data_IF_603454306199
#
_entry.id   IF_603454306199
#
_cell.length_a   1.000
_cell.length_b   1.000
_cell.length_c   1.000
_cell.angle_alpha   90.00
_cell.angle_beta   90.00
_cell.angle_gamma   90.00
#
_symmetry.space_group_name_H-M   'P 1'
#
loop_
_entity.id
_entity.type
_entity.pdbx_description
1 polymer ?
#
# COMPACT_ATOMS: atom_id res chain seq x y z
N UNK A 1 -22.25 -6.72 -4.78
CA UNK A 1 -20.80 -5.62 -4.94
C UNK A 1 -21.66 -4.19 -5.57
N UNK A 2 -22.10 -4.85 -6.25
CA UNK A 2 -23.36 -3.45 -6.72
C UNK A 2 -23.75 -2.25 -5.40
N UNK A 3 -24.30 -3.06 -4.32
CA UNK A 3 -24.70 -2.30 -3.35
C UNK A 3 -23.86 -1.53 -2.47
N UNK A 4 -22.65 -1.99 -2.14
CA UNK A 4 -21.58 -1.40 -1.83
C UNK A 4 -20.45 -0.13 -2.60
N UNK A 5 -20.71 -0.62 -3.84
CA UNK A 5 -20.07 0.38 -4.90
C UNK A 5 -21.10 2.01 -5.24
N UNK A 6 -22.77 1.86 -5.07
CA UNK A 6 -23.77 2.83 -5.01
C UNK A 6 -23.52 3.13 -3.61
N UNK A 7 -23.70 2.64 -2.79
CA UNK A 7 -22.76 3.52 -1.22
C UNK A 7 -21.84 4.03 -1.36
N UNK A 8 -20.89 3.90 -1.76
CA UNK A 8 -19.85 4.51 -1.64
C UNK A 8 -19.94 5.94 -2.62
N UNK A 9 -20.36 5.88 -3.94
CA UNK A 9 -20.51 6.39 -5.16
C UNK A 9 -21.61 7.96 -4.10
N UNK A 10 -22.24 7.26 -3.53
CA UNK A 10 -23.59 8.01 -3.06
C UNK A 10 -23.02 8.69 -1.49
N UNK A 11 -22.13 8.13 -1.15
CA UNK A 11 -21.10 8.70 0.11
C UNK A 11 -20.78 10.16 0.10
N UNK A 12 -21.76 10.91 0.68
CA UNK A 12 -21.09 12.92 0.93
C UNK A 12 -19.74 13.09 1.14
N UNK A 13 -19.34 11.59 2.25
CA UNK A 13 -17.93 11.89 2.63
C UNK A 13 -16.95 11.63 1.92
N UNK A 14 -16.15 12.83 1.35
CA UNK A 14 -14.93 12.42 0.44
C UNK A 14 -14.10 11.24 1.12
N UNK A 15 -13.97 10.45 0.40
CA UNK A 15 -13.21 9.59 0.96
C UNK A 15 -11.45 9.92 0.35
N UNK A 16 -11.08 10.24 1.24
CA UNK A 16 -9.52 10.46 0.98
C UNK A 16 -8.96 9.74 0.24
N UNK A 17 -8.31 9.99 -1.01
CA UNK A 17 -7.60 8.48 -2.12
C UNK A 17 -6.18 8.43 -1.06
N UNK A 18 -5.54 9.16 -0.17
CA UNK A 18 -4.33 9.15 0.28
C UNK A 18 -4.44 9.17 1.63
N UNK A 19 -3.80 8.39 2.54
CA UNK A 19 -3.85 8.88 3.79
C UNK A 19 -2.12 9.11 4.21
N UNK A 20 -1.78 8.35 3.77
CA UNK A 20 -0.31 8.60 3.72
C UNK A 20 0.57 8.82 2.82
N UNK A 21 1.41 9.83 2.95
CA UNK A 21 2.78 10.49 1.86
C UNK A 21 3.03 8.85 1.24
N UNK A 22 3.49 9.10 -0.13
CA UNK A 22 4.03 8.41 -0.87
C UNK A 22 5.58 7.48 -0.36
N UNK A 23 6.48 8.80 0.35
CA UNK A 23 7.29 7.85 1.01
C UNK A 23 7.00 6.85 2.23
N UNK A 24 6.13 7.17 3.02
CA UNK A 24 5.52 6.52 4.07
C UNK A 24 5.44 4.86 3.77
N UNK A 25 4.25 5.26 2.44
CA UNK A 25 4.19 3.87 1.82
C UNK A 25 4.88 3.34 1.63
N UNK A 26 5.99 3.47 0.96
CA UNK A 26 7.12 2.98 0.38
C UNK A 26 7.98 1.83 1.58
N UNK A 27 8.21 3.10 2.72
CA UNK A 27 8.60 2.97 3.82
C UNK A 27 8.09 1.66 4.96
N UNK A 28 6.74 1.46 4.87
CA UNK A 28 6.13 0.46 5.37
C UNK A 28 5.79 -0.77 4.41
N UNK A 29 5.97 -0.09 3.10
CA UNK A 29 5.83 -1.78 2.33
C UNK A 29 6.87 -2.34 2.32
N UNK A 30 8.38 -1.91 2.07
CA UNK A 30 9.46 -2.66 2.20
C UNK A 30 9.60 -2.98 4.20
N UNK A 31 9.44 -2.25 5.05
CA UNK A 31 9.44 -2.92 6.00
C UNK A 31 8.09 -4.07 6.66
N UNK A 32 7.29 -4.29 5.85
CA UNK A 32 5.98 -5.25 5.80
C UNK A 32 6.63 -6.58 5.00
N UNK A 33 7.24 -6.08 3.86
CA UNK A 33 7.78 -7.38 3.37
C UNK A 33 8.42 -8.34 4.38
N UNK A 34 9.76 -7.32 5.07
CA UNK A 34 10.71 -7.87 5.64
C UNK A 34 9.95 -8.52 7.13
N UNK A 35 8.49 -8.48 7.26
CA UNK A 35 8.41 -8.87 8.59
C UNK A 35 7.13 -10.31 8.25
N UNK A 36 7.73 -11.01 9.71
CA UNK A 36 7.21 -12.57 9.58
C UNK A 36 5.67 -12.32 9.39
N UNK A 37 4.39 -13.08 8.83
CA UNK A 37 3.39 -13.37 9.06
C UNK A 37 2.29 -13.13 10.40
N UNK A 38 3.44 -14.18 11.39
CA UNK A 38 2.72 -14.08 12.45
C UNK A 38 2.99 -13.13 13.43
N UNK A 39 4.10 -12.00 13.64
CA UNK A 39 4.61 -10.92 14.44
C UNK A 39 3.17 -9.85 13.80
N UNK A 40 2.90 -10.18 12.12
CA UNK A 40 1.83 -9.31 11.51
C UNK A 40 0.31 -9.60 12.23
N UNK A 41 -0.20 -10.44 12.66
CA UNK A 41 -1.13 -11.11 13.35
C UNK A 41 -0.95 -10.73 14.36
N UNK A 42 -0.27 -10.87 15.33
CA UNK A 42 0.05 -10.67 16.69
C UNK A 42 -0.72 -9.33 16.47
N UNK A 43 0.43 -8.40 16.02
CA UNK A 43 0.10 -6.95 16.14
C UNK A 43 -1.06 -6.20 15.46
N UNK A 44 -1.77 -7.10 14.93
CA UNK A 44 -3.26 -6.52 14.75
C UNK A 44 -4.59 -7.15 15.68
N UNK A 45 -3.90 -8.47 16.17
CA UNK A 45 -4.97 -8.34 17.45
C UNK A 45 -4.42 -7.47 19.05
N UNK A 46 -3.10 -7.27 18.75
CA UNK A 46 -2.81 -6.39 19.82
C UNK A 46 -3.64 -4.60 19.89
N UNK A 47 -3.88 -4.24 18.48
CA UNK A 47 -3.93 -2.90 18.00
C UNK A 47 -5.05 -2.98 17.10
N UNK A 48 -6.26 -2.94 17.06
CA UNK A 48 -7.21 -3.44 16.32
C UNK A 48 -7.40 -1.97 15.50
N UNK A 49 -6.97 -1.31 14.34
CA UNK A 49 -7.42 -0.09 13.65
C UNK A 49 -8.82 -0.06 13.01
N UNK A 50 -10.08 -0.17 13.81
CA UNK A 50 -11.35 0.00 13.83
C UNK A 50 -11.61 1.74 13.58
N UNK A 51 -10.97 2.24 14.85
CA UNK A 51 -11.15 4.29 14.36
C UNK A 51 -10.00 4.86 14.10
N UNK A 52 -10.18 5.96 13.74
CA UNK A 52 -8.81 6.91 13.37
C UNK A 52 -7.82 7.03 14.28
N UNK A 53 -8.71 7.29 15.56
CA UNK A 53 -7.69 7.63 16.56
C UNK A 53 -6.24 6.28 16.78
N UNK A 54 -7.34 4.87 16.55
CA UNK A 54 -6.60 4.21 16.80
C UNK A 54 -5.35 3.98 15.41
N UNK A 55 -5.71 4.07 14.30
CA UNK A 55 -4.91 4.15 13.12
C UNK A 55 -4.04 5.22 13.31
N UNK A 56 -3.84 6.39 14.07
CA UNK A 56 -3.33 7.68 14.31
C UNK A 56 -2.52 6.42 15.22
N UNK A 57 -2.62 6.24 16.15
CA UNK A 57 -1.55 5.74 17.38
C UNK A 57 -0.83 4.52 17.15
N UNK A 58 -1.39 3.46 15.90
CA UNK A 58 -0.89 2.19 14.86
C UNK A 58 0.49 2.60 14.46
N UNK A 59 -0.12 4.21 13.64
CA UNK A 59 1.05 4.83 12.90
C UNK A 59 2.01 5.34 13.18
N UNK A 60 2.01 6.51 14.58
CA UNK A 60 3.22 6.35 15.33
C UNK A 60 3.70 5.38 16.07
N UNK A 61 3.05 4.58 16.50
CA UNK A 61 4.26 3.16 17.51
C UNK A 61 4.98 2.35 15.54
N UNK A 62 4.22 2.36 14.79
CA UNK A 62 5.05 1.78 13.72
C UNK A 62 6.38 2.32 12.89
N UNK A 63 5.89 3.88 12.55
CA UNK A 63 6.88 4.99 12.24
C UNK A 63 8.30 4.91 13.37
N UNK A 64 7.85 4.62 14.39
CA UNK A 64 9.05 4.43 15.15
C UNK A 64 9.94 3.30 14.97
N UNK A 65 9.25 1.76 14.70
CA UNK A 65 10.12 0.71 14.28
C UNK A 65 10.40 1.02 13.21
N UNK A 66 9.99 1.26 12.23
CA UNK A 66 10.34 1.79 10.46
C UNK A 66 11.51 2.64 10.97
N UNK A 67 11.65 3.89 10.98
CA UNK A 67 13.04 4.22 11.95
C UNK A 67 14.58 3.60 12.03
N UNK A 68 13.64 3.11 13.11
CA UNK A 68 15.11 2.17 13.89
C UNK A 68 15.48 1.28 13.02
N UNK A 69 14.42 0.35 11.80
CA UNK A 69 14.93 -0.52 11.19
C UNK A 69 15.50 0.54 9.69
N UNK A 70 15.24 1.08 10.07
CA UNK A 70 16.44 1.94 8.51
C UNK A 70 17.77 2.19 8.90
N UNK A 71 17.76 2.45 10.56
CA UNK A 71 19.41 2.78 11.43
C UNK A 71 20.02 1.66 11.34
N UNK A 72 19.56 0.24 11.51
CA UNK A 72 20.15 -0.67 11.31
C UNK A 72 20.61 -1.84 9.71
N UNK A 73 19.78 -1.23 9.00
CA UNK A 73 19.82 -1.40 7.75
C UNK A 73 21.00 -0.92 7.27
N UNK A 74 21.29 -0.12 7.61
CA UNK A 74 22.49 0.96 6.92
C UNK A 74 23.76 0.67 6.06
N UNK A 75 23.62 -1.14 6.15
CA UNK A 75 25.15 -1.28 5.59
C UNK A 75 24.83 -2.66 4.90
N UNK A 76 23.95 -2.48 3.86
CA UNK A 76 23.78 -3.47 2.84
C UNK A 76 23.49 -3.24 1.27
N UNK A 77 24.71 -3.70 0.75
CA UNK A 77 24.36 -3.19 -0.64
C UNK A 77 23.17 -3.62 -1.48
N UNK A 78 22.67 -3.06 -2.34
CA UNK A 78 21.43 -3.18 -3.09
C UNK A 78 21.28 -4.61 -3.97
N UNK A 79 20.67 -5.77 -3.04
CA UNK A 79 20.50 -6.78 -4.00
C UNK A 79 19.21 -6.53 -4.71
N UNK A 80 19.75 -6.33 -6.25
CA UNK A 80 18.89 -6.03 -7.37
C UNK A 80 17.96 -7.04 -7.46
N UNK A 81 16.22 -7.22 -7.11
CA UNK A 81 15.35 -7.89 -7.07
C UNK A 81 15.41 -8.60 -8.56
N UNK A 82 15.13 -9.78 -8.69
CA UNK A 82 15.09 -10.34 -10.08
C UNK A 82 13.47 -9.92 -10.47
N UNK A 83 13.68 -9.24 -11.90
CA UNK A 83 12.49 -8.49 -12.82
C UNK A 83 11.03 -10.05 -12.27
N UNK A 84 10.30 -9.67 -12.01
CA UNK A 84 8.99 -10.34 -11.59
C UNK A 84 8.15 -10.22 -13.28
N UNK A 85 8.50 -11.17 -13.71
CA UNK A 85 7.58 -11.69 -15.00
C UNK A 85 6.26 -11.70 -14.77
N UNK A 86 5.42 -10.78 -14.92
CA UNK A 86 4.08 -10.69 -14.57
C UNK A 86 3.35 -11.85 -16.01
N UNK A 87 2.64 -13.20 -15.51
CA UNK A 87 1.72 -13.51 -17.13
C UNK A 87 1.00 -12.63 -17.76
N UNK A 88 0.22 -11.73 -16.69
CA UNK A 88 -0.42 -10.79 -17.36
C UNK A 88 -0.42 -9.93 -18.49
N UNK A 89 1.00 -9.69 -18.81
CA UNK A 89 1.38 -8.02 -19.20
C UNK A 89 1.67 -8.28 -20.94
N UNK A 90 1.18 -9.87 -21.12
CA UNK A 90 0.62 -9.73 -22.68
C UNK A 90 -0.89 -9.75 -22.96
N UNK A 91 -1.35 -8.27 -23.23
CA UNK A 91 -2.76 -8.21 -24.17
C UNK A 91 -3.39 -7.23 -23.70
N UNK A 92 -2.75 -5.47 -24.04
CA UNK A 92 -3.78 -4.59 -24.33
C UNK A 92 -3.26 -3.64 -24.97
N UNK A 93 -2.95 -4.06 -25.94
CA UNK A 93 -2.68 -3.14 -27.30
C UNK A 93 -4.19 -2.77 -27.92
N UNK A 94 -4.63 -1.81 -27.25
CA UNK A 94 -5.32 -1.18 -27.95
C UNK A 94 -5.31 -0.10 -28.72
N UNK A 95 -4.64 -0.53 -30.11
CA UNK A 95 -4.84 0.61 -31.27
C UNK A 95 -5.93 1.44 -31.56
N UNK A 96 -6.04 2.57 -31.24
CA UNK A 96 -7.12 3.50 -31.57
C UNK A 96 -6.39 3.98 -33.33
N UNK A 97 -7.08 3.87 -33.75
CA UNK A 97 -7.60 4.22 -35.08
C UNK A 97 -8.11 5.11 -35.47
N UNK A 98 -7.41 6.15 -35.49
CA UNK A 98 -8.23 7.49 -35.92
C UNK A 98 -8.94 7.83 -37.38
N UNK A 99 -9.99 7.43 -38.07
CA UNK A 99 -10.21 7.37 -39.45
C UNK A 99 -10.90 8.93 -39.39
N UNK A 100 -10.22 10.10 -39.78
CA UNK A 100 -10.84 11.42 -40.09
C UNK A 100 -11.50 11.35 -41.20
N UNK A 101 -13.02 11.56 -41.02
CA UNK A 101 -14.10 11.94 -42.01
C UNK A 101 -13.86 13.02 -42.92
N UNK A 102 -12.92 13.48 -44.23
CA UNK A 102 -12.66 14.29 -44.87
C UNK A 102 -13.50 14.31 -46.21
#
# INVERSE_FOLDING_TARGET
>A
VLELLSAIYESRVPIEPQRLPERDRRLLAEYGQKQAKTHKIEEWKNLPLTTEEQRRTWWLKKSERIAKAAETSGDRPTQKSPTATSPWAAGSSRTIHDEGTQ
#
